data_IF_275990511372
#
_entry.id   IF_275990511372
#
_cell.length_a   1.000
_cell.length_b   1.000
_cell.length_c   1.000
_cell.angle_alpha   90.00
_cell.angle_beta   90.00
_cell.angle_gamma   90.00
#
_symmetry.space_group_name_H-M   'P 1'
#
loop_
_entity.id
_entity.type
_entity.pdbx_description
1 polymer ?
#
# COMPACT_ATOMS: atom_id res chain seq x y z
N UNK A 1 8.45 -3.54 -2.57
CA UNK A 1 8.51 -3.03 -3.82
C UNK A 1 7.66 -2.93 -4.93
N UNK A 2 6.96 -2.33 -5.89
CA UNK A 2 5.81 -2.62 -7.06
C UNK A 2 7.04 -2.61 -7.95
N UNK A 3 6.63 -3.05 -8.30
CA UNK A 3 7.58 -3.13 -10.21
C UNK A 3 6.76 -3.54 -11.68
N UNK A 4 6.46 -2.90 -12.17
CA UNK A 4 5.81 -2.84 -13.73
C UNK A 4 6.15 -4.35 -14.37
N UNK A 5 5.86 -5.18 -14.58
CA UNK A 5 6.39 -6.87 -15.17
C UNK A 5 6.90 -6.78 -16.59
N UNK A 6 5.59 -5.70 -17.14
CA UNK A 6 6.77 -5.43 -18.45
C UNK A 6 7.42 -4.95 -18.93
N UNK A 7 7.93 -3.42 -18.09
CA UNK A 7 9.11 -2.91 -18.12
C UNK A 7 9.71 -3.41 -17.58
N UNK A 8 9.72 -4.06 -16.35
CA UNK A 8 10.75 -4.56 -15.31
C UNK A 8 11.13 -2.90 -14.38
N UNK A 9 9.91 -2.05 -14.66
CA UNK A 9 10.84 -0.97 -14.19
C UNK A 9 10.20 -0.52 -12.16
N UNK A 10 10.81 -0.40 -11.52
CA UNK A 10 10.62 -0.06 -10.24
C UNK A 10 9.75 1.26 -9.87
N UNK A 11 8.35 0.92 -9.32
CA UNK A 11 7.75 2.17 -9.35
C UNK A 11 7.70 2.45 -7.96
N UNK A 12 7.53 1.33 -6.86
CA UNK A 12 7.53 2.22 -5.76
C UNK A 12 8.58 0.99 -4.63
N UNK A 13 8.91 1.52 -3.82
CA UNK A 13 9.90 0.72 -2.62
C UNK A 13 9.81 1.88 -1.35
N UNK A 14 9.42 0.11 -0.59
CA UNK A 14 9.26 1.06 0.83
C UNK A 14 10.08 0.27 1.92
N UNK A 15 10.65 0.79 2.78
CA UNK A 15 11.50 0.21 4.09
C UNK A 15 10.41 -0.01 4.96
N UNK A 16 10.20 -1.42 5.63
CA UNK A 16 9.45 -1.14 6.90
C UNK A 16 10.02 -1.57 8.17
N UNK A 17 11.51 -1.30 8.45
CA UNK A 17 12.13 -1.34 9.50
C UNK A 17 11.93 0.15 10.37
N UNK A 18 12.01 1.29 9.76
CA UNK A 18 12.24 2.63 10.36
C UNK A 18 10.83 3.33 10.37
N UNK A 19 9.66 2.91 9.38
CA UNK A 19 8.41 3.53 9.60
C UNK A 19 7.53 3.24 10.08
N UNK A 20 7.70 1.89 10.07
CA UNK A 20 6.55 1.05 10.41
C UNK A 20 6.79 -0.20 11.53
N UNK A 21 7.71 0.20 12.60
CA UNK A 21 8.54 -1.09 13.18
C UNK A 21 7.47 -1.35 14.54
N UNK A 22 6.27 -0.41 14.35
CA UNK A 22 5.58 -0.48 15.77
C UNK A 22 3.90 -0.99 15.18
N UNK A 23 3.87 -1.21 14.03
CA UNK A 23 2.79 -1.48 13.07
C UNK A 23 2.58 -2.91 12.52
N UNK A 24 1.42 -3.35 13.04
CA UNK A 24 1.11 -4.52 12.29
C UNK A 24 0.60 -5.11 11.23
N UNK A 25 0.05 -4.08 10.50
CA UNK A 25 -0.57 -3.85 9.22
C UNK A 25 -0.23 -2.84 8.12
N UNK A 26 -0.10 -2.45 7.26
CA UNK A 26 0.80 -1.04 6.65
C UNK A 26 -0.23 -1.16 4.70
N UNK A 27 -0.98 -0.08 5.24
CA UNK A 27 -1.24 0.02 3.83
C UNK A 27 -0.38 1.27 2.34
N UNK A 28 0.50 0.16 1.67
CA UNK A 28 1.39 0.95 1.37
C UNK A 28 1.18 2.03 -0.20
N UNK A 29 -0.12 2.03 -0.47
CA UNK A 29 -0.29 2.53 -1.19
C UNK A 29 -1.58 2.23 -2.20
N UNK A 30 -2.28 3.07 -3.50
CA UNK A 30 -3.22 2.38 -4.17
C UNK A 30 -2.86 2.70 -5.66
N UNK A 31 -3.31 1.72 -6.19
CA UNK A 31 -3.01 1.81 -7.55
C UNK A 31 -4.23 2.60 -8.39
N UNK A 32 -4.17 3.36 -9.42
CA UNK A 32 -5.50 3.74 -9.71
C UNK A 32 -5.49 3.73 -10.96
N UNK A 33 -6.47 3.63 -12.39
CA UNK A 33 -6.35 4.10 -13.25
C UNK A 33 -6.62 5.70 -14.08
N UNK A 34 -6.25 6.56 -14.53
CA UNK A 34 -6.52 7.83 -14.90
C UNK A 34 -5.79 7.96 -16.07
N UNK A 35 -6.37 8.83 -17.09
CA UNK A 35 -5.55 9.48 -18.65
C UNK A 35 -5.49 7.89 -19.48
N UNK A 36 -5.84 6.99 -19.23
CA UNK A 36 -5.59 5.60 -19.71
C UNK A 36 -4.01 5.31 -19.44
N UNK A 37 -3.68 5.66 -18.34
CA UNK A 37 -2.19 4.87 -17.68
C UNK A 37 -2.89 4.30 -16.27
N UNK A 38 -1.93 3.47 -15.99
CA UNK A 38 -2.10 2.81 -14.85
C UNK A 38 -1.08 3.92 -13.55
N UNK A 39 -1.42 4.56 -12.47
CA UNK A 39 -0.53 5.55 -11.53
C UNK A 39 -0.56 4.45 -10.33
N UNK A 40 0.35 4.77 -9.61
CA UNK A 40 0.79 4.36 -8.53
C UNK A 40 0.77 5.68 -7.38
N UNK A 41 -0.23 5.69 -6.12
CA UNK A 41 -0.48 6.84 -5.43
C UNK A 41 0.24 6.24 -3.83
N UNK A 42 1.11 6.72 -3.20
CA UNK A 42 1.62 6.18 -2.18
C UNK A 42 0.67 6.87 -0.83
N UNK A 43 0.30 5.96 -0.16
CA UNK A 43 0.00 6.48 1.41
C UNK A 43 0.49 6.39 2.67
N UNK A 44 1.18 4.98 2.79
CA UNK A 44 2.40 4.61 3.74
C UNK A 44 1.48 5.24 4.96
N UNK A 45 0.12 3.97 5.53
CA UNK A 45 -0.87 4.44 6.73
C UNK A 45 -0.54 3.08 7.49
N UNK A 46 -0.17 3.14 8.55
CA UNK A 46 0.19 2.21 9.71
C UNK A 46 -0.92 1.76 9.95
N UNK A 47 -1.04 0.57 10.76
CA UNK A 47 -2.14 -0.24 11.43
C UNK A 47 -2.29 -0.86 13.01
N UNK A 48 -2.22 -0.32 13.94
CA UNK A 48 -1.94 -1.16 15.25
C UNK A 48 -2.88 -2.47 15.52
N UNK A 49 -4.16 -2.38 14.64
CA UNK A 49 -5.37 -3.01 15.13
C UNK A 49 -5.38 -4.38 13.54
N UNK A 50 -3.95 -4.41 12.93
CA UNK A 50 -3.52 -5.46 11.65
C UNK A 50 -4.77 -4.92 10.82
N UNK A 51 -4.86 -6.23 10.03
CA UNK A 51 -5.76 -6.51 8.98
C UNK A 51 -7.13 -6.17 8.89
N UNK A 52 -7.63 -6.44 10.27
CA UNK A 52 -9.16 -6.22 10.38
C UNK A 52 -9.17 -4.72 10.54
N UNK A 53 -8.20 -3.76 11.38
CA UNK A 53 -8.15 -2.08 11.31
C UNK A 53 -8.19 -1.80 10.12
N UNK A 54 -7.20 -2.24 8.94
CA UNK A 54 -7.38 -1.84 7.61
C UNK A 54 -8.73 -1.67 7.07
N UNK A 55 -8.89 -3.28 7.14
CA UNK A 55 -10.21 -3.85 6.65
C UNK A 55 -11.45 -2.75 6.93
N UNK A 56 -11.28 -2.19 8.06
CA UNK A 56 -12.78 -0.99 8.60
C UNK A 56 -12.78 -0.27 7.61
N UNK A 57 -11.95 0.64 7.31
CA UNK A 57 -11.70 1.64 6.77
C UNK A 57 -12.46 1.12 5.16
N UNK A 58 -12.56 0.34 4.70
CA UNK A 58 -13.54 -0.19 3.63
C UNK A 58 -14.59 -0.48 3.89
N UNK A 59 -15.26 -0.71 4.88
CA UNK A 59 -16.56 -1.18 5.53
C UNK A 59 -16.64 -2.91 5.73
N UNK A 60 -15.54 -2.82 5.06
CA UNK A 60 -15.47 -4.86 5.71
C UNK A 60 -15.95 -6.00 7.09
N UNK A 61 -16.29 -6.77 7.06
CA UNK A 61 -16.57 -6.95 8.27
C UNK A 61 -15.93 -8.69 8.70
N UNK A 62 -15.26 -8.64 9.06
CA UNK A 62 -13.85 -9.31 8.83
C UNK A 62 -13.74 -10.19 10.53
#
# INVERSE_FOLDING_TARGET
RIVDERSGKEIARYDLEEDFSTETAVSFGKIYFKDNEWRFAANGSGFKEGLAGFCKQFGLSV
#
